data_IF_368637214102
#
_entry.id   IF_368637214102
#
_cell.length_a   1.000
_cell.length_b   1.000
_cell.length_c   1.000
_cell.angle_alpha   90.00
_cell.angle_beta   90.00
_cell.angle_gamma   90.00
#
_symmetry.space_group_name_H-M   'P 1'
#
loop_
_entity.id
_entity.type
_entity.pdbx_description
1 polymer ?
#
# COMPACT_ATOMS: atom_id res chain seq x y z
N UNK A 1 -36.76 -1.74 69.60
CA UNK A 1 -37.43 -1.33 68.57
C UNK A 1 -36.29 -1.37 67.45
N UNK A 2 -36.92 -1.07 65.93
CA UNK A 2 -36.05 -1.49 64.73
C UNK A 2 -34.99 -0.60 64.69
N UNK A 3 -34.01 -1.67 64.36
CA UNK A 3 -32.52 -0.67 63.45
C UNK A 3 -32.95 -0.82 61.67
N UNK A 4 -32.44 0.88 61.91
CA UNK A 4 -33.32 1.57 60.71
C UNK A 4 -32.09 1.22 59.48
N UNK A 5 -32.84 0.29 58.61
CA UNK A 5 -32.20 -0.09 56.96
C UNK A 5 -32.83 0.79 56.13
N UNK A 6 -31.96 0.91 54.71
CA UNK A 6 -32.33 1.73 53.87
C UNK A 6 -31.40 2.72 53.28
N UNK A 7 -29.46 2.89 52.59
CA UNK A 7 -29.50 3.48 52.50
C UNK A 7 -28.24 2.90 51.30
N UNK A 8 -28.41 1.58 51.08
CA UNK A 8 -27.45 1.06 50.45
C UNK A 8 -27.83 0.60 48.90
N UNK A 9 -29.26 0.96 48.51
CA UNK A 9 -29.96 0.39 47.50
C UNK A 9 -30.18 1.82 45.97
N UNK A 10 -29.72 2.76 46.53
CA UNK A 10 -29.88 3.63 45.60
C UNK A 10 -28.05 4.33 44.84
N UNK A 11 -27.16 4.30 45.70
CA UNK A 11 -25.95 4.08 44.89
C UNK A 11 -25.33 3.17 44.03
N UNK A 12 -26.02 1.81 44.63
CA UNK A 12 -25.96 0.47 42.97
C UNK A 12 -26.21 0.87 41.94
N UNK A 13 -27.82 1.78 41.92
CA UNK A 13 -28.41 1.81 40.79
C UNK A 13 -28.05 2.83 39.91
N UNK A 14 -26.90 3.81 40.39
CA UNK A 14 -25.91 4.91 39.38
C UNK A 14 -25.00 4.32 39.38
N UNK A 15 -24.46 3.14 39.92
CA UNK A 15 -23.07 3.09 39.64
C UNK A 15 -23.20 2.27 38.70
N UNK A 16 -24.25 0.78 38.38
CA UNK A 16 -24.12 0.21 37.76
C UNK A 16 -24.26 0.43 35.98
N UNK A 17 -25.12 1.15 35.80
CA UNK A 17 -25.09 1.62 34.63
C UNK A 17 -23.62 2.84 33.94
N UNK A 18 -23.33 3.73 34.57
CA UNK A 18 -22.06 3.58 34.43
C UNK A 18 -20.60 3.11 34.05
N UNK A 19 -20.66 2.05 35.12
CA UNK A 19 -19.74 0.56 34.95
C UNK A 19 -20.07 0.48 33.55
N UNK A 20 -21.20 -0.33 33.27
CA UNK A 20 -21.49 -0.50 32.06
C UNK A 20 -21.30 0.43 30.80
N UNK A 21 -21.34 1.42 30.87
CA UNK A 21 -21.06 2.45 29.78
C UNK A 21 -19.82 2.52 29.50
N UNK A 22 -19.08 2.41 30.46
CA UNK A 22 -17.58 2.59 30.76
C UNK A 22 -17.08 1.41 29.97
N UNK A 23 -17.57 -0.14 30.35
CA UNK A 23 -16.55 -1.05 29.86
C UNK A 23 -17.25 -1.40 28.31
N UNK A 24 -18.56 -0.81 27.67
CA UNK A 24 -18.47 -1.19 26.72
C UNK A 24 -17.93 -0.04 25.68
N UNK A 25 -17.23 0.84 25.98
CA UNK A 25 -16.58 2.07 25.59
C UNK A 25 -14.91 1.71 25.17
N UNK A 26 -14.47 1.09 26.63
CA UNK A 26 -13.42 0.18 26.22
C UNK A 26 -13.29 -0.97 25.72
N UNK A 27 -14.60 -1.54 25.33
CA UNK A 27 -14.74 -2.97 24.47
C UNK A 27 -14.60 -2.14 22.75
N UNK A 28 -15.13 -1.23 22.43
CA UNK A 28 -15.31 -0.54 21.92
C UNK A 28 -13.86 -0.38 21.29
N UNK A 29 -13.20 0.73 21.81
CA UNK A 29 -11.83 1.13 21.77
C UNK A 29 -10.56 -0.49 21.13
N UNK A 30 -10.97 -1.41 22.01
CA UNK A 30 -10.22 -2.51 22.14
C UNK A 30 -10.55 -3.22 20.82
N UNK A 31 -12.03 -3.14 20.07
CA UNK A 31 -12.36 -3.69 19.11
C UNK A 31 -11.63 -3.00 17.91
N UNK A 32 -11.69 -1.57 17.91
CA UNK A 32 -11.10 -0.59 17.01
C UNK A 32 -9.42 -0.87 17.16
N UNK A 33 -8.94 -1.13 17.96
CA UNK A 33 -7.44 -1.65 18.00
C UNK A 33 -6.98 -2.46 17.35
N UNK A 34 -7.88 -3.94 17.42
CA UNK A 34 -7.95 -4.91 16.85
C UNK A 34 -8.02 -5.12 15.37
N UNK A 35 -8.83 -4.25 15.23
CA UNK A 35 -9.63 -4.20 13.79
C UNK A 35 -8.03 -3.18 12.68
N UNK A 36 -7.68 -2.02 13.42
CA UNK A 36 -6.72 -0.92 13.08
C UNK A 36 -5.71 -1.51 13.25
N UNK A 37 -5.23 -2.76 14.14
CA UNK A 37 -4.03 -3.01 13.86
C UNK A 37 -4.17 -4.16 12.87
N UNK A 38 -5.53 -4.53 12.36
CA UNK A 38 -5.03 -5.15 11.16
C UNK A 38 -4.92 -4.88 10.19
N UNK A 39 -5.65 -3.48 9.73
CA UNK A 39 -5.78 -2.59 8.64
C UNK A 39 -3.97 -1.74 8.47
N UNK A 40 -3.65 -1.45 9.42
CA UNK A 40 -1.97 -1.45 9.42
C UNK A 40 -1.35 -2.74 9.19
N UNK A 41 -1.36 -3.28 7.58
CA UNK A 41 -0.81 -3.83 7.43
C UNK A 41 0.87 -3.32 7.72
N UNK A 42 1.63 -4.05 8.62
CA UNK A 42 2.76 -4.28 8.65
C UNK A 42 3.21 -3.83 7.70
N UNK A 43 3.90 -2.97 7.38
CA UNK A 43 5.11 -2.04 6.54
C UNK A 43 6.35 -3.38 7.27
N UNK A 44 6.50 -4.25 7.33
CA UNK A 44 7.41 -5.24 6.88
C UNK A 44 7.91 -4.64 6.06
N UNK A 45 9.21 -4.83 5.61
CA UNK A 45 10.56 -4.67 4.13
C UNK A 45 9.89 -6.05 4.07
N UNK A 46 8.97 -6.45 3.57
CA UNK A 46 9.38 -7.52 2.48
C UNK A 46 9.74 -7.45 1.55
N UNK A 47 11.16 -8.24 1.49
CA UNK A 47 11.83 -8.28 0.23
C UNK A 47 10.51 -8.09 -1.27
N UNK A 48 10.37 -7.18 -1.83
CA UNK A 48 9.68 -7.49 -2.86
C UNK A 48 9.89 -8.38 -3.57
N UNK A 49 9.01 -9.52 -3.72
CA UNK A 49 9.10 -10.70 -4.49
C UNK A 49 8.90 -10.89 -5.61
N UNK A 50 10.17 -10.25 -6.57
CA UNK A 50 9.74 -10.17 -7.82
C UNK A 50 9.58 -11.24 -9.11
N UNK A 51 10.43 -12.42 -8.68
CA UNK A 51 9.78 -13.28 -9.28
C UNK A 51 8.05 -13.69 -9.10
N UNK A 52 7.74 -13.55 -7.95
CA UNK A 52 6.02 -13.83 -7.47
C UNK A 52 5.19 -12.83 -8.21
N UNK A 53 5.46 -11.87 -7.80
CA UNK A 53 5.02 -10.44 -8.77
C UNK A 53 4.94 -10.35 -10.41
N UNK A 54 6.22 -10.78 -10.99
CA UNK A 54 6.31 -11.40 -12.53
C UNK A 54 5.71 -12.47 -13.26
N UNK A 55 5.80 -13.46 -11.79
CA UNK A 55 4.54 -14.38 -12.19
C UNK A 55 3.37 -14.16 -12.10
N UNK A 56 2.53 -13.22 -11.50
CA UNK A 56 1.15 -12.72 -11.49
C UNK A 56 1.42 -11.80 -12.25
N UNK A 57 1.99 -11.30 -12.78
CA UNK A 57 2.02 -10.11 -13.76
C UNK A 57 1.73 -10.64 -15.47
N UNK A 58 2.26 -11.99 -15.45
CA UNK A 58 2.11 -13.31 -16.45
C UNK A 58 1.03 -13.20 -16.56
N UNK A 59 0.42 -13.91 -15.22
CA UNK A 59 -0.81 -14.57 -15.66
C UNK A 59 -1.81 -13.75 -15.70
N UNK A 60 -1.94 -12.37 -15.44
CA UNK A 60 -2.88 -11.67 -15.65
C UNK A 60 -3.13 -11.22 -16.75
N UNK A 61 -1.53 -11.55 -17.88
CA UNK A 61 -1.80 -10.93 -19.62
C UNK A 61 -2.24 -12.39 -20.05
N UNK A 62 -1.47 -13.51 -19.56
CA UNK A 62 -2.49 -14.78 -20.09
C UNK A 62 -3.70 -14.38 -19.69
N UNK A 63 -4.25 -14.13 -19.15
CA UNK A 63 -5.89 -13.56 -19.09
C UNK A 63 -6.47 -13.08 -19.82
N UNK A 64 -5.41 -12.38 -21.05
CA UNK A 64 -5.73 -11.13 -21.64
C UNK A 64 -6.01 -10.06 -20.82
N UNK A 65 -5.81 -9.74 -19.56
CA UNK A 65 -6.17 -8.56 -18.83
C UNK A 65 -5.11 -7.47 -18.48
N UNK A 66 -4.32 -7.15 -19.52
CA UNK A 66 -3.59 -6.21 -20.30
C UNK A 66 -3.38 -5.06 -18.93
N UNK A 67 -4.21 -3.94 -19.03
CA UNK A 67 -4.45 -3.20 -18.21
C UNK A 67 -4.45 -3.23 -16.48
N UNK A 68 -4.85 -4.40 -15.99
CA UNK A 68 -4.28 -5.01 -15.15
C UNK A 68 -2.86 -5.19 -14.85
N UNK A 69 -2.40 -6.18 -15.97
CA UNK A 69 -1.01 -6.26 -15.64
C UNK A 69 -0.25 -5.52 -15.48
N UNK A 70 -0.23 -4.36 -16.24
CA UNK A 70 0.63 -3.23 -16.22
C UNK A 70 0.51 -2.51 -15.02
N UNK A 71 -1.18 -1.82 -14.04
CA UNK A 71 -1.59 -1.55 -13.27
C UNK A 71 -0.35 -2.28 -12.12
N UNK A 72 -0.66 -3.43 -12.08
CA UNK A 72 0.42 -4.70 -10.85
C UNK A 72 1.84 -4.19 -11.46
N UNK A 73 2.36 -4.43 -12.46
CA UNK A 73 3.90 -3.72 -12.77
C UNK A 73 3.75 -2.62 -12.30
N UNK A 74 3.72 -1.36 -12.32
CA UNK A 74 3.79 -0.23 -11.82
C UNK A 74 3.41 0.08 -10.61
N UNK A 75 2.80 -1.08 -9.60
CA UNK A 75 2.54 -0.99 -8.61
C UNK A 75 3.55 -1.46 -7.84
N UNK A 76 4.09 -2.25 -8.84
CA UNK A 76 6.11 -3.42 -7.93
C UNK A 76 6.67 -2.78 -7.81
N UNK A 77 7.16 -1.47 -9.16
CA UNK A 77 7.76 -0.52 -9.43
C UNK A 77 8.27 0.75 -8.14
N UNK A 78 6.32 1.01 -8.11
CA UNK A 78 6.53 2.40 -6.70
C UNK A 78 6.90 1.43 -5.28
N UNK A 79 6.54 -0.13 -5.43
CA UNK A 79 7.31 -0.84 -3.94
C UNK A 79 8.41 -1.03 -3.82
N UNK A 80 8.98 -0.96 -4.87
CA UNK A 80 10.28 -1.33 -4.89
C UNK A 80 11.14 0.26 -4.60
N UNK A 81 10.81 1.18 -5.37
CA UNK A 81 11.32 2.29 -5.24
C UNK A 81 11.09 2.71 -4.09
N UNK A 82 9.97 3.06 -3.07
CA UNK A 82 9.39 2.79 -1.59
C UNK A 82 10.38 2.56 -0.67
N UNK A 83 10.56 0.90 -1.11
CA UNK A 83 11.63 -0.05 -0.46
C UNK A 83 12.76 0.59 0.43
N UNK A 84 13.61 0.89 -1.64
CA UNK A 84 14.68 1.75 -1.40
C UNK A 84 15.14 2.95 -1.05
N UNK A 85 13.91 4.29 -1.19
CA UNK A 85 14.08 5.49 -0.76
C UNK A 85 14.05 5.60 0.63
N UNK A 86 13.45 4.28 1.57
CA UNK A 86 12.26 4.59 2.90
C UNK A 86 11.44 5.45 2.49
N UNK A 87 11.19 5.78 1.44
CA UNK A 87 9.88 7.06 1.10
C UNK A 87 8.35 6.26 0.25
N UNK A 88 7.39 6.31 1.01
CA UNK A 88 6.90 5.71 0.29
C UNK A 88 6.32 7.07 -0.53
N UNK A 89 5.41 6.77 -1.39
CA UNK A 89 4.15 7.41 -1.63
C UNK A 89 3.63 8.44 -0.98
N UNK A 90 3.36 10.02 -1.11
CA UNK A 90 2.33 10.62 0.07
C UNK A 90 1.29 10.34 -0.52
N UNK A 91 0.06 10.45 0.30
CA UNK A 91 -1.60 10.40 0.19
C UNK A 91 -1.99 11.67 -0.83
N UNK A 92 -1.38 12.63 -0.84
CA UNK A 92 -1.72 13.66 -1.46
C UNK A 92 -0.40 14.34 -2.69
N UNK A 93 0.35 13.12 -2.95
CA UNK A 93 1.32 13.09 -4.28
C UNK A 93 0.78 12.23 -5.31
N UNK A 94 0.88 12.44 -6.53
CA UNK A 94 0.27 12.11 -7.79
C UNK A 94 1.68 11.38 -7.70
N UNK A 95 1.07 10.04 -8.55
CA UNK A 95 2.08 9.16 -9.50
C UNK A 95 3.18 10.16 -10.17
N UNK A 96 2.88 10.89 -11.02
CA UNK A 96 3.83 11.54 -11.70
C UNK A 96 4.96 12.39 -10.94
N UNK A 97 4.26 13.30 -9.70
CA UNK A 97 5.36 13.79 -8.59
C UNK A 97 6.12 12.73 -8.00
N UNK A 98 5.49 11.65 -7.83
CA UNK A 98 6.40 11.13 -6.59
C UNK A 98 7.36 9.90 -7.77
N UNK A 99 7.26 9.91 -9.02
CA UNK A 99 8.07 9.27 -10.20
C UNK A 99 9.20 10.07 -10.28
N UNK A 100 8.70 11.32 -10.79
CA UNK A 100 9.88 12.38 -10.56
C UNK A 100 11.03 12.70 -9.31
N UNK A 101 10.19 12.53 -8.57
CA UNK A 101 11.10 12.70 -6.96
C UNK A 101 12.21 11.49 -7.17
N UNK A 102 11.86 10.03 -7.85
CA UNK A 102 12.28 9.24 -7.41
C UNK A 102 13.50 9.06 -8.36
N UNK A 103 13.09 9.28 -9.53
CA UNK A 103 14.16 9.58 -10.78
C UNK A 103 15.57 10.71 -10.27
N UNK A 104 15.14 11.71 -9.28
CA UNK A 104 16.37 12.39 -8.92
C UNK A 104 17.28 11.51 -7.97
N UNK A 105 16.98 11.08 -7.31
CA UNK A 105 17.24 10.40 -6.10
C UNK A 105 17.65 8.82 -6.61
N UNK A 106 17.63 8.27 -7.61
CA UNK A 106 17.92 6.76 -8.54
C UNK A 106 18.48 6.94 -9.76
N UNK A 107 19.80 6.33 -9.79
CA UNK A 107 20.18 6.22 -11.40
C UNK A 107 19.49 5.50 -12.04
N UNK A 108 18.33 5.92 -12.01
CA UNK A 108 16.87 5.54 -13.14
C UNK A 108 17.10 6.20 -14.62
N UNK A 109 16.60 5.94 -15.90
CA UNK A 109 16.29 6.66 -16.92
C UNK A 109 15.25 6.89 -16.74
N UNK A 110 15.38 8.27 -16.55
CA UNK A 110 14.14 9.93 -16.67
C UNK A 110 12.84 9.19 -17.40
N UNK A 111 13.64 9.20 -18.69
CA UNK A 111 12.76 9.40 -19.82
C UNK A 111 12.24 7.98 -20.16
N UNK A 112 12.21 6.67 -19.61
CA UNK A 112 11.85 5.15 -19.57
C UNK A 112 11.20 4.95 -18.59
N UNK A 113 10.95 6.11 -17.52
CA UNK A 113 9.96 6.01 -16.19
C UNK A 113 9.02 7.00 -16.83
N UNK A 114 9.01 8.15 -17.28
CA UNK A 114 7.71 8.88 -17.93
C UNK A 114 7.46 8.33 -19.00
N UNK A 115 7.64 7.52 -19.84
CA UNK A 115 6.95 6.39 -20.80
C UNK A 115 6.51 4.78 -20.11
N UNK A 116 6.95 4.77 -18.99
CA UNK A 116 6.26 3.80 -17.85
C UNK A 116 4.79 4.36 -17.71
N UNK A 117 5.04 5.55 -16.81
CA UNK A 117 4.07 6.17 -15.97
C UNK A 117 2.87 6.26 -16.91
N UNK A 118 3.24 7.55 -18.48
CA UNK A 118 2.08 7.58 -19.06
C UNK A 118 1.51 6.16 -19.89
N UNK A 119 2.22 5.12 -20.04
CA UNK A 119 1.55 3.44 -20.01
C UNK A 119 0.13 2.85 -18.99
N UNK A 120 0.74 3.65 -18.05
CA UNK A 120 0.31 3.37 -17.00
C UNK A 120 -1.22 3.87 -16.42
N UNK A 121 -0.85 5.51 -16.39
CA UNK A 121 -1.78 6.42 -16.58
C UNK A 121 -2.97 5.78 -17.62
N UNK A 122 -2.65 5.09 -19.25
CA UNK A 122 -3.77 4.94 -20.02
C UNK A 122 -4.01 3.73 -19.71
N UNK A 123 -3.59 2.98 -18.87
CA UNK A 123 -3.74 1.67 -18.46
C UNK A 123 -5.07 1.55 -17.49
N UNK A 124 -4.92 2.81 -16.64
CA UNK A 124 -5.65 2.97 -15.50
C UNK A 124 -6.68 4.28 -15.46
N UNK A 125 -7.08 5.29 -16.37
CA UNK A 125 -8.04 5.49 -16.59
C UNK A 125 -8.09 6.16 -18.11
N UNK A 126 -7.98 5.19 -18.63
CA UNK A 126 -8.85 5.00 -20.11
C UNK A 126 -9.41 3.76 -20.37
N UNK A 127 -10.62 3.64 -21.18
CA UNK A 127 -12.42 3.22 -20.87
C UNK A 127 -12.17 2.27 -22.08
N UNK A 128 -11.08 2.54 -22.94
CA UNK A 128 -10.63 1.53 -24.00
C UNK A 128 -10.13 0.07 -23.39
N UNK A 129 -10.12 -1.14 -23.91
CA UNK A 129 -9.00 -2.01 -23.77
C UNK A 129 -7.66 -1.98 -23.77
N UNK A 130 -7.14 -2.70 -23.18
CA UNK A 130 -5.18 -2.34 -23.52
C UNK A 130 -4.95 -3.63 -24.66
N UNK A 131 -4.32 -2.95 -25.43
CA UNK A 131 -4.24 -3.73 -26.49
C UNK A 131 -2.55 -4.48 -26.03
N UNK A 132 -2.15 -5.57 -26.49
CA UNK A 132 -0.70 -6.28 -26.40
C UNK A 132 -0.01 -5.63 -26.25
N UNK A 133 0.64 -4.86 -27.33
CA UNK A 133 1.41 -3.83 -27.88
C UNK A 133 2.25 -3.32 -26.57
N UNK A 134 1.06 -2.65 -26.14
CA UNK A 134 0.95 -1.46 -25.11
C UNK A 134 1.77 -2.10 -23.81
N UNK A 135 1.25 -3.83 -23.40
CA UNK A 135 1.25 -4.51 -22.35
C UNK A 135 2.67 -4.68 -22.60
N UNK A 136 3.43 -5.28 -23.95
CA UNK A 136 4.48 -6.10 -24.26
C UNK A 136 5.14 -4.85 -24.12
N UNK A 137 5.58 -3.61 -24.25
CA UNK A 137 6.10 -2.33 -23.88
C UNK A 137 6.08 -2.25 -22.71
N UNK A 138 5.53 -2.20 -21.63
CA UNK A 138 5.28 -1.57 -20.37
C UNK A 138 6.10 -2.63 -19.68
N UNK A 139 6.04 -3.70 -19.85
CA UNK A 139 6.55 -5.04 -19.76
C UNK A 139 8.28 -5.15 -19.89
N UNK A 140 8.38 -4.78 -21.44
CA UNK A 140 10.02 -4.57 -21.66
C UNK A 140 10.11 -3.37 -20.67
N UNK A 141 9.77 -2.30 -20.27
CA UNK A 141 10.10 -0.91 -20.26
C UNK A 141 10.46 -1.21 -18.19
N UNK A 142 9.26 -2.30 -17.81
CA UNK A 142 9.40 -2.68 -16.47
C UNK A 142 10.93 -3.37 -16.63
N UNK A 143 10.89 -4.58 -16.95
CA UNK A 143 12.18 -5.24 -16.89
C UNK A 143 13.39 -4.52 -17.09
N UNK A 144 13.32 -3.64 -18.20
CA UNK A 144 14.65 -2.99 -18.15
C UNK A 144 15.14 -1.95 -16.69
N UNK A 145 14.06 -1.57 -16.18
CA UNK A 145 13.97 -0.43 -15.43
C UNK A 145 14.40 -1.12 -13.89
N UNK A 146 13.47 -2.14 -13.76
CA UNK A 146 14.06 -2.96 -11.92
C UNK A 146 15.22 -3.32 -11.75
N UNK A 147 16.44 -4.05 -12.70
CA UNK A 147 17.50 -4.57 -12.55
C UNK A 147 18.18 -2.73 -11.74
N UNK A 148 17.63 -1.60 -11.95
CA UNK A 148 18.57 -0.58 -12.11
C UNK A 148 18.22 0.32 -10.61
N UNK A 149 17.25 -0.38 -9.62
CA UNK A 149 16.25 0.10 -8.54
C UNK A 149 16.94 -0.86 -7.78
N UNK A 150 16.85 -2.27 -8.14
CA UNK A 150 17.41 -3.47 -7.13
C UNK A 150 18.71 -3.42 -7.14
N UNK A 151 19.88 -2.90 -8.40
CA UNK A 151 21.30 -3.06 -8.31
C UNK A 151 22.05 -1.94 -7.68
N UNK A 152 20.94 -0.39 -7.07
CA UNK A 152 21.57 0.51 -6.26
C UNK A 152 22.19 0.22 -5.05
N UNK A 153 21.77 -1.28 -5.21
CA UNK A 153 22.44 -1.69 -3.51
C UNK A 153 23.97 -1.52 -3.24
N UNK A 154 24.54 -1.25 -4.29
CA UNK A 154 26.26 -1.00 -4.49
C UNK A 154 26.81 1.21 -4.39
N UNK A 155 26.92 1.59 -3.44
CA UNK A 155 27.85 2.64 -2.97
C UNK A 155 27.61 3.44 -1.76
N UNK A 156 27.61 2.90 -0.34
CA UNK A 156 28.09 3.46 0.54
C UNK A 156 29.15 2.78 0.87
N UNK A 157 30.60 3.13 -0.04
CA UNK A 157 31.86 2.75 0.88
C UNK A 157 32.05 4.82 1.42
N UNK A 158 32.65 4.61 2.62
CA UNK A 158 33.48 5.80 3.07
C UNK A 158 32.09 6.53 3.87
#
# INVERSE_FOLDING_TARGET
>A
MKVKGGNGMQTLDQILPIVAVAGAIIVVLLYLYYVRGMFQGSVETERVNIPSKLRNIKKLADAGKYGAAITLAYRTFEQMCGSKMGSERLGSETAHEYMLRMVKELPINGEAVEEFLHTYEEARFSHHEMIRERYEFAIKTFTDLYPRVDASVKVKLE
#
